data_IF_422451441328
#
_entry.id   IF_422451441328
#
_cell.length_a   1.000
_cell.length_b   1.000
_cell.length_c   1.000
_cell.angle_alpha   90.00
_cell.angle_beta   90.00
_cell.angle_gamma   90.00
#
_symmetry.space_group_name_H-M   'P 1'
#
loop_
_entity.id
_entity.type
_entity.pdbx_description
1 polymer ?
#
# COMPACT_ATOMS: atom_id res chain seq x y z
N UNK A 1 -1.27 16.84 39.46
CA UNK A 1 -1.87 15.06 39.43
C UNK A 1 -2.37 15.11 37.63
N UNK A 2 -3.48 15.60 38.03
CA UNK A 2 -4.78 15.19 36.09
C UNK A 2 -4.01 16.43 35.33
N UNK A 3 -3.51 17.37 35.68
CA UNK A 3 -2.39 17.86 34.33
C UNK A 3 -1.05 17.23 34.08
N UNK A 4 -0.73 16.75 34.74
CA UNK A 4 0.47 15.69 34.47
C UNK A 4 0.03 14.52 34.06
N UNK A 5 -0.94 14.04 34.61
CA UNK A 5 -1.40 12.88 33.60
C UNK A 5 -2.09 13.47 31.93
N UNK A 6 -2.71 14.17 31.82
CA UNK A 6 -2.87 14.46 30.55
C UNK A 6 -2.00 14.89 29.59
N UNK A 7 -1.22 15.33 29.92
CA UNK A 7 0.05 15.80 29.26
C UNK A 7 1.19 14.53 28.89
N UNK A 8 0.68 13.69 30.01
CA UNK A 8 1.23 12.23 29.77
C UNK A 8 0.53 11.38 28.43
N UNK A 9 -0.52 11.59 28.86
CA UNK A 9 -1.60 11.17 27.61
C UNK A 9 -1.34 11.42 26.43
N UNK A 10 -1.38 13.04 26.03
CA UNK A 10 -0.76 13.53 25.21
C UNK A 10 0.36 13.22 24.11
N UNK A 11 1.62 13.64 25.09
CA UNK A 11 2.65 12.52 24.75
C UNK A 11 2.62 11.40 23.95
N UNK A 12 1.99 10.43 24.82
CA UNK A 12 1.86 9.26 24.28
C UNK A 12 0.78 9.20 23.08
N UNK A 13 0.45 9.84 22.96
CA UNK A 13 -0.71 10.27 21.90
C UNK A 13 0.30 10.60 20.24
N UNK A 14 1.03 11.63 20.83
CA UNK A 14 2.36 11.67 19.64
C UNK A 14 3.12 10.92 19.14
N UNK A 15 3.61 10.15 20.24
CA UNK A 15 4.63 9.18 20.22
C UNK A 15 4.31 7.99 19.01
N UNK A 16 2.89 7.76 19.67
CA UNK A 16 1.90 6.40 18.61
C UNK A 16 2.00 6.67 17.48
N UNK A 17 1.48 8.13 17.40
CA UNK A 17 1.43 8.80 15.74
C UNK A 17 2.47 9.07 15.10
N UNK A 18 3.27 9.32 15.59
CA UNK A 18 4.71 9.22 14.89
C UNK A 18 5.06 8.16 14.54
N UNK A 19 5.02 7.12 15.33
CA UNK A 19 5.52 5.70 14.79
C UNK A 19 4.72 5.51 13.91
N UNK A 20 3.19 5.30 13.73
CA UNK A 20 2.49 5.15 12.48
C UNK A 20 2.90 5.54 11.33
N UNK A 21 3.56 7.01 11.52
CA UNK A 21 3.67 7.94 10.38
C UNK A 21 4.91 7.34 9.97
N UNK A 22 5.60 6.93 10.68
CA UNK A 22 7.28 6.67 9.85
C UNK A 22 7.21 4.79 9.12
N UNK A 23 6.14 4.88 9.63
CA UNK A 23 5.93 3.33 9.34
C UNK A 23 4.85 3.08 7.88
N UNK A 24 4.07 4.71 7.97
CA UNK A 24 3.37 4.90 7.04
C UNK A 24 4.14 5.28 5.70
N UNK A 25 5.84 5.65 5.69
CA UNK A 25 6.66 6.38 4.79
C UNK A 25 5.77 5.93 3.69
N UNK A 26 5.50 4.88 3.20
CA UNK A 26 5.05 4.22 1.87
C UNK A 26 3.29 4.43 1.38
N UNK A 27 3.31 3.83 0.51
CA UNK A 27 1.67 3.40 0.65
C UNK A 27 2.01 1.32 0.23
N UNK A 28 0.95 0.87 1.12
CA UNK A 28 1.16 -0.64 1.75
C UNK A 28 -0.08 -1.07 0.86
N UNK A 29 -0.70 -0.49 -0.24
CA UNK A 29 -1.73 -0.84 -0.78
C UNK A 29 -3.02 -1.65 -0.53
N UNK A 30 -2.84 -1.49 0.82
CA UNK A 30 -3.85 -2.28 1.94
C UNK A 30 -5.48 -1.67 1.87
N UNK A 31 -6.22 -2.13 2.05
CA UNK A 31 -7.48 -1.24 2.08
C UNK A 31 -7.57 -0.07 3.31
N UNK A 32 -6.56 -0.16 4.15
CA UNK A 32 -6.97 0.80 5.21
C UNK A 32 -6.09 1.76 5.51
N UNK A 33 -5.10 2.31 3.70
CA UNK A 33 -4.18 3.14 4.07
C UNK A 33 -4.93 3.84 3.74
N UNK A 34 -3.87 5.33 4.34
CA UNK A 34 -4.38 6.67 4.25
C UNK A 34 -4.10 6.97 2.54
N UNK A 35 -5.28 7.26 1.93
CA UNK A 35 -5.86 7.20 0.52
C UNK A 35 -4.34 8.62 0.18
N UNK A 36 -4.26 9.34 0.46
CA UNK A 36 -3.04 10.40 0.45
C UNK A 36 -1.84 10.12 0.43
N UNK A 37 -1.16 9.01 0.69
CA UNK A 37 -0.30 8.37 0.35
C UNK A 37 -0.07 7.77 -0.71
N UNK A 38 -1.16 6.92 -1.14
CA UNK A 38 -1.24 5.99 -2.32
C UNK A 38 -1.95 6.65 -3.30
N UNK A 39 -1.89 7.72 -4.01
CA UNK A 39 -1.94 8.38 -5.31
C UNK A 39 -1.27 8.00 -6.32
N UNK A 40 -0.92 6.69 -6.37
CA UNK A 40 -0.31 5.94 -7.72
C UNK A 40 -1.31 5.78 -9.19
N UNK A 41 -0.52 6.20 -10.00
CA UNK A 41 -1.35 6.56 -11.21
C UNK A 41 -0.28 5.18 -12.12
N UNK A 42 -1.19 4.25 -12.93
CA UNK A 42 -0.61 3.51 -13.89
C UNK A 42 -0.06 4.60 -15.37
N UNK A 43 0.80 3.52 -15.84
CA UNK A 43 0.97 4.58 -17.63
C UNK A 43 -0.36 3.73 -18.06
N UNK A 44 -0.21 4.38 -18.93
CA UNK A 44 -1.73 4.28 -20.25
C UNK A 44 -1.11 3.75 -21.20
N UNK A 45 -0.08 4.27 -22.09
CA UNK A 45 0.88 3.96 -23.20
C UNK A 45 2.23 2.94 -22.90
N UNK A 46 1.98 2.11 -21.46
CA UNK A 46 2.96 1.14 -21.63
C UNK A 46 2.25 -0.26 -21.90
N UNK A 47 2.77 -1.32 -21.93
CA UNK A 47 2.23 -2.74 -22.61
C UNK A 47 1.31 -3.57 -21.61
N UNK A 48 0.84 -3.19 -20.23
CA UNK A 48 -0.09 -3.97 -19.64
C UNK A 48 -0.35 -3.22 -18.64
N UNK A 49 -1.98 -3.59 -18.12
CA UNK A 49 -2.22 -2.83 -16.60
C UNK A 49 -1.55 -3.41 -15.62
N UNK A 50 -1.15 -2.61 -14.33
CA UNK A 50 -1.08 -3.52 -13.45
C UNK A 50 -2.52 -3.69 -12.55
N UNK A 51 -2.59 -4.59 -12.11
CA UNK A 51 -3.46 -5.45 -11.41
C UNK A 51 -3.11 -4.85 -9.73
N UNK A 52 -4.55 -4.57 -8.88
CA UNK A 52 -4.12 -4.60 -7.57
C UNK A 52 -5.19 -5.81 -6.93
N UNK A 53 -4.09 -6.96 -6.75
CA UNK A 53 -4.48 -8.52 -6.21
C UNK A 53 -4.09 -8.43 -4.51
N UNK A 54 -5.55 -8.88 -4.14
CA UNK A 54 -5.55 -9.18 -2.86
C UNK A 54 -6.00 -10.38 -2.70
N UNK A 55 -5.36 -11.26 -2.05
CA UNK A 55 -4.95 -12.82 -1.19
C UNK A 55 -6.55 -12.68 -0.42
N UNK A 56 -6.69 -12.08 0.36
CA UNK A 56 -8.09 -12.13 1.38
C UNK A 56 -9.11 -12.50 0.87
N UNK A 57 -9.47 -11.85 -0.34
CA UNK A 57 -10.92 -11.64 -1.17
C UNK A 57 -10.61 -12.70 -2.14
N UNK A 58 -9.79 -13.52 -2.35
CA UNK A 58 -9.15 -14.75 -3.74
C UNK A 58 -9.21 -15.74 -3.39
N UNK A 59 -10.12 -16.74 -3.31
CA UNK A 59 -10.61 -18.12 -2.78
C UNK A 59 -9.14 -18.87 -3.52
N UNK A 60 -8.86 -18.34 -5.21
CA UNK A 60 -7.56 -19.23 -5.50
C UNK A 60 -6.71 -18.27 -5.57
N UNK A 61 -6.03 -17.87 -4.33
CA UNK A 61 -4.58 -17.34 -4.23
C UNK A 61 -3.70 -18.21 -4.15
N UNK A 62 -2.72 -18.37 -4.87
CA UNK A 62 -1.82 -19.19 -5.03
C UNK A 62 -1.08 -19.48 -3.53
N UNK A 63 -0.88 -20.78 -2.75
CA UNK A 63 -0.08 -20.44 -1.67
C UNK A 63 1.31 -19.90 -1.76
N UNK A 64 1.72 -19.90 -2.55
CA UNK A 64 2.89 -19.41 -2.78
C UNK A 64 3.26 -17.89 -2.46
N UNK A 65 2.12 -17.13 -2.61
CA UNK A 65 1.48 -15.83 -2.45
C UNK A 65 1.64 -15.31 -0.95
N UNK A 66 2.10 -14.41 -0.48
CA UNK A 66 2.28 -13.82 0.84
C UNK A 66 0.75 -13.01 1.22
N UNK A 67 0.53 -13.25 2.69
CA UNK A 67 -0.71 -12.71 2.45
C UNK A 67 -0.94 -10.86 2.47
N UNK A 68 -1.67 -10.32 1.87
CA UNK A 68 -1.65 -9.28 1.87
C UNK A 68 -2.15 -8.32 0.69
N UNK A 69 -1.82 -7.05 0.03
CA UNK A 69 -2.36 -6.48 -0.92
C UNK A 69 -1.12 -5.71 -1.81
N UNK A 70 -1.13 -5.84 -2.49
CA UNK A 70 -0.21 -5.94 -3.58
C UNK A 70 -0.29 -5.57 -5.32
N UNK A 71 0.45 -5.03 -5.97
CA UNK A 71 0.21 -4.52 -7.30
C UNK A 71 0.85 -6.05 -8.02
N UNK A 72 0.36 -6.25 -8.79
CA UNK A 72 0.73 -7.70 -9.50
C UNK A 72 0.53 -7.39 -11.05
N UNK A 73 1.35 -8.43 -12.16
CA UNK A 73 1.08 -8.63 -13.54
C UNK A 73 0.75 -9.93 -13.51
N UNK A 74 -0.23 -9.74 -14.43
CA UNK A 74 -0.34 -11.17 -15.42
C UNK A 74 0.22 -11.12 -16.41
N UNK A 75 1.15 -12.53 -16.17
CA UNK A 75 2.04 -12.77 -17.59
C UNK A 75 1.42 -13.69 -18.72
N UNK A 76 0.55 -14.22 -18.33
CA UNK A 76 -0.64 -14.97 -19.58
C UNK A 76 -1.37 -13.83 -20.76
N UNK A 77 -0.58 -13.97 -21.39
CA UNK A 77 -0.86 -13.69 -22.84
C UNK A 77 0.15 -12.27 -23.22
N UNK A 78 1.22 -12.02 -21.91
CA UNK A 78 2.27 -10.96 -22.36
C UNK A 78 3.16 -11.32 -23.43
N UNK A 79 3.52 -10.20 -24.26
CA UNK A 79 4.35 -10.94 -25.27
C UNK A 79 5.81 -10.52 -24.65
N UNK A 80 7.05 -11.37 -24.98
CA UNK A 80 8.20 -11.18 -25.09
C UNK A 80 8.32 -8.74 -25.52
N UNK A 81 9.40 -8.22 -24.51
CA UNK A 81 9.83 -7.31 -24.32
C UNK A 81 8.56 -6.18 -23.97
N UNK A 82 7.72 -6.91 -22.83
CA UNK A 82 6.94 -5.84 -21.87
C UNK A 82 7.20 -4.81 -20.90
N UNK A 83 7.13 -2.98 -21.26
CA UNK A 83 7.46 -2.32 -20.13
C UNK A 83 6.11 -2.08 -19.24
N UNK A 84 6.86 -2.10 -17.81
CA UNK A 84 4.93 -1.35 -17.17
C UNK A 84 5.64 -0.63 -16.27
N UNK A 85 4.68 0.87 -16.22
CA UNK A 85 4.75 1.67 -15.41
C UNK A 85 3.58 1.95 -14.16
N UNK A 86 4.43 2.65 -13.38
CA UNK A 86 3.52 2.76 -11.89
C UNK A 86 4.10 4.46 -11.72
N UNK A 87 3.70 5.58 -11.20
CA UNK A 87 3.81 6.41 -10.47
C UNK A 87 3.29 7.33 -9.89
N UNK A 88 3.83 7.90 -8.49
CA UNK A 88 3.39 8.53 -7.50
C UNK A 88 3.37 9.50 -7.94
N UNK A 89 1.81 10.58 -7.64
CA UNK A 89 1.79 12.14 -7.28
C UNK A 89 2.06 12.45 -6.71
N UNK A 90 2.89 13.49 -6.44
CA UNK A 90 3.44 14.15 -5.36
C UNK A 90 3.37 15.62 -5.17
#
# INVERSE_FOLDING_TARGET
ERHKLQSLLQLLYQFLTFSSHLLAAGCTFEEDSDPNLCDFTQGEEDDFDWLLFRTQSSPSANSDLLKGEYSVINFAGLRNWCRGKISKHS
#
